data_IF_499683204906
#
_entry.id   IF_499683204906
#
_cell.length_a   1.000
_cell.length_b   1.000
_cell.length_c   1.000
_cell.angle_alpha   90.00
_cell.angle_beta   90.00
_cell.angle_gamma   90.00
#
_symmetry.space_group_name_H-M   'P 1'
#
loop_
_entity.id
_entity.type
_entity.pdbx_description
1 polymer ?
#
# COMPACT_ATOMS: atom_id res chain seq x y z
N UNK A 1 35.70 -22.13 47.49
CA UNK A 1 36.27 -21.25 46.35
C UNK A 1 35.60 -21.68 45.17
N UNK A 2 34.18 -21.86 45.07
CA UNK A 2 33.49 -22.03 44.01
C UNK A 2 31.89 -20.80 43.77
N UNK A 3 32.57 -19.92 43.81
CA UNK A 3 31.17 -18.80 43.86
C UNK A 3 31.22 -18.15 43.08
N UNK A 4 32.28 -17.95 42.12
CA UNK A 4 32.56 -16.62 41.26
C UNK A 4 32.23 -17.15 39.77
N UNK A 5 32.03 -18.34 39.22
CA UNK A 5 31.79 -19.15 37.44
C UNK A 5 30.62 -19.16 37.00
N UNK A 6 29.21 -18.38 37.86
CA UNK A 6 28.16 -18.31 37.42
C UNK A 6 27.48 -17.14 36.54
N UNK A 7 28.11 -16.06 36.80
CA UNK A 7 27.88 -14.33 35.99
C UNK A 7 28.81 -13.75 34.74
N UNK A 8 28.75 -14.86 34.31
CA UNK A 8 29.68 -14.60 32.99
C UNK A 8 29.05 -15.10 31.38
N UNK A 9 27.59 -15.91 31.88
CA UNK A 9 26.93 -16.59 30.51
C UNK A 9 26.06 -15.54 30.21
N UNK A 10 25.39 -14.49 30.94
CA UNK A 10 23.99 -14.12 30.72
C UNK A 10 24.17 -12.96 29.78
N UNK A 11 25.59 -12.47 29.54
CA UNK A 11 25.20 -10.95 28.89
C UNK A 11 25.40 -11.25 26.96
N UNK A 12 25.61 -12.13 26.59
CA UNK A 12 25.67 -12.17 25.14
C UNK A 12 24.13 -12.79 24.30
N UNK A 13 23.23 -13.46 25.03
CA UNK A 13 21.94 -13.00 24.89
C UNK A 13 20.65 -12.17 24.79
N UNK A 14 20.95 -11.02 25.31
CA UNK A 14 20.77 -9.52 25.33
C UNK A 14 20.99 -9.09 24.13
N UNK A 15 21.86 -8.83 23.15
CA UNK A 15 22.53 -8.35 22.36
C UNK A 15 22.31 -8.75 21.15
N UNK A 16 21.64 -9.76 20.97
CA UNK A 16 21.21 -10.53 19.58
C UNK A 16 20.04 -9.60 19.61
N UNK A 17 18.78 -9.58 20.00
CA UNK A 17 17.23 -9.49 20.21
C UNK A 17 17.47 -8.41 19.64
N UNK A 18 18.08 -7.13 19.67
CA UNK A 18 17.93 -5.35 19.67
C UNK A 18 18.69 -5.23 17.74
N UNK A 19 19.47 -6.11 16.93
CA UNK A 19 19.75 -6.41 15.60
C UNK A 19 18.84 -6.66 14.90
N UNK A 20 17.89 -7.67 15.48
CA UNK A 20 17.12 -8.16 14.31
C UNK A 20 15.57 -7.40 14.32
N UNK A 21 15.22 -6.40 15.43
CA UNK A 21 14.05 -5.41 15.65
C UNK A 21 14.36 -4.21 14.42
N UNK A 22 15.66 -3.75 14.25
CA UNK A 22 16.13 -2.87 13.25
C UNK A 22 16.16 -3.14 11.13
N UNK A 23 16.10 -4.67 11.49
CA UNK A 23 16.48 -4.80 10.00
C UNK A 23 14.99 -5.68 9.86
N UNK A 24 13.70 -5.48 10.33
CA UNK A 24 12.53 -5.83 9.83
C UNK A 24 11.73 -4.34 9.70
N UNK A 25 12.22 -3.16 10.30
CA UNK A 25 11.55 -2.08 9.96
C UNK A 25 12.08 -1.47 8.84
N UNK A 26 13.65 -1.55 8.43
CA UNK A 26 13.79 -1.51 6.78
C UNK A 26 13.17 -2.43 6.00
N UNK A 27 12.91 -3.39 6.26
CA UNK A 27 12.36 -4.46 5.29
C UNK A 27 10.99 -4.02 5.02
N UNK A 28 10.12 -3.64 5.33
CA UNK A 28 8.96 -2.79 5.60
C UNK A 28 8.82 -1.65 4.88
N UNK A 29 9.73 -0.99 5.47
CA UNK A 29 9.85 0.64 4.72
C UNK A 29 10.08 0.02 3.27
N UNK A 30 11.21 -0.50 2.31
CA UNK A 30 11.19 -1.22 1.12
C UNK A 30 10.50 -1.78 0.48
N UNK A 31 9.64 -2.47 0.93
CA UNK A 31 8.67 -3.06 0.84
C UNK A 31 7.44 -2.23 0.17
N UNK A 32 7.19 -1.31 1.13
CA UNK A 32 6.59 -0.05 0.81
C UNK A 32 6.56 0.81 -0.54
N UNK A 33 7.99 1.11 -0.30
CA UNK A 33 8.51 1.92 -1.59
C UNK A 33 8.66 1.35 -2.72
N UNK A 34 8.85 -0.60 -2.88
CA UNK A 34 8.97 -1.19 -4.22
C UNK A 34 7.05 -0.87 -4.68
N UNK A 35 5.99 -1.28 -3.47
CA UNK A 35 4.40 -1.28 -3.57
C UNK A 35 4.26 0.23 -4.69
N UNK A 36 4.78 1.47 -4.14
CA UNK A 36 4.73 2.82 -4.40
C UNK A 36 5.12 3.07 -5.83
N UNK A 37 6.29 2.41 -6.12
CA UNK A 37 6.75 2.52 -7.51
C UNK A 37 5.43 1.55 -8.54
N UNK A 38 5.58 0.13 -8.12
CA UNK A 38 4.50 -0.33 -9.28
C UNK A 38 3.29 -0.19 -9.17
N UNK A 39 2.84 0.43 -8.26
CA UNK A 39 1.12 1.05 -8.10
C UNK A 39 1.33 2.30 -9.47
N UNK A 40 2.30 3.38 -9.25
CA UNK A 40 2.61 4.43 -9.93
C UNK A 40 3.27 3.88 -11.63
N UNK A 41 3.88 2.79 -11.81
CA UNK A 41 3.59 2.17 -13.10
C UNK A 41 2.56 1.84 -13.63
N UNK A 42 1.33 1.19 -13.09
CA UNK A 42 0.45 0.15 -13.51
C UNK A 42 -0.93 0.42 -13.31
N UNK A 43 -1.07 0.99 -11.70
CA UNK A 43 -2.53 1.16 -11.87
C UNK A 43 -3.00 2.77 -11.85
N UNK A 44 -2.26 3.94 -11.94
CA UNK A 44 -2.24 4.98 -11.74
C UNK A 44 -3.08 5.73 -12.79
N UNK A 45 -3.14 4.63 -13.94
CA UNK A 45 -3.71 5.08 -15.21
C UNK A 45 -5.55 5.05 -14.92
N UNK A 46 -5.94 4.06 -14.13
CA UNK A 46 -7.14 3.62 -14.01
C UNK A 46 -7.85 4.03 -13.10
N UNK A 47 -6.64 4.24 -11.92
CA UNK A 47 -7.13 4.48 -10.24
C UNK A 47 -6.93 6.05 -9.87
N UNK A 48 -5.96 6.76 -10.55
CA UNK A 48 -6.42 8.18 -10.19
C UNK A 48 -7.05 8.69 -10.88
N UNK A 49 -7.73 10.27 -10.94
CA UNK A 49 -8.51 10.81 -11.64
C UNK A 49 -7.12 11.58 -12.77
N UNK A 50 -7.22 11.74 -14.16
CA UNK A 50 -6.29 12.23 -14.67
C UNK A 50 -6.73 13.86 -14.69
N UNK A 51 -5.96 14.54 -14.29
CA UNK A 51 -6.16 15.90 -14.35
C UNK A 51 -6.91 16.82 -15.42
N UNK A 52 -7.34 16.01 -16.59
CA UNK A 52 -7.38 16.62 -17.91
C UNK A 52 -9.32 15.79 -18.32
N UNK A 53 -9.92 14.66 -17.08
CA UNK A 53 -11.00 14.22 -17.58
C UNK A 53 -11.44 14.57 -16.03
N UNK A 54 -12.97 14.55 -16.29
CA UNK A 54 -13.96 14.57 -15.31
C UNK A 54 -14.61 13.20 -14.03
N UNK A 55 -13.71 12.57 -14.39
CA UNK A 55 -13.83 10.90 -13.48
C UNK A 55 -12.38 9.71 -13.85
N UNK A 56 -12.04 9.09 -13.14
CA UNK A 56 -11.16 7.90 -13.04
C UNK A 56 -11.92 6.80 -13.68
N UNK A 57 -11.34 6.01 -13.97
CA UNK A 57 -12.24 4.52 -14.66
C UNK A 57 -12.28 3.94 -13.97
N UNK A 58 -11.40 3.90 -12.55
CA UNK A 58 -11.73 2.98 -11.20
C UNK A 58 -11.84 4.08 -10.76
N UNK A 59 -12.47 3.25 -9.00
CA UNK A 59 -12.41 3.40 -7.71
C UNK A 59 -11.23 4.21 -7.43
N UNK A 60 -10.69 5.14 -6.75
CA UNK A 60 -9.24 5.48 -6.18
C UNK A 60 -9.02 4.69 -5.12
N UNK A 61 -7.55 4.14 -5.11
CA UNK A 61 -7.12 3.31 -4.24
C UNK A 61 -6.84 4.25 -2.63
N UNK A 62 -7.78 3.13 -1.70
CA UNK A 62 -7.23 3.62 -0.76
C UNK A 62 -7.16 2.09 0.24
N UNK A 63 -6.56 2.46 2.22
CA UNK A 63 -6.14 1.60 2.54
C UNK A 63 -7.52 0.87 3.08
N UNK A 64 -8.79 1.26 2.77
CA UNK A 64 -10.18 0.90 2.60
C UNK A 64 -10.81 0.26 1.68
N UNK A 65 -9.84 0.15 0.22
CA UNK A 65 -10.21 -0.68 -0.36
C UNK A 65 -11.02 -1.73 -0.25
N UNK A 66 -11.97 -2.73 -1.04
CA UNK A 66 -11.88 -4.08 -0.83
C UNK A 66 -12.31 -4.17 0.88
N UNK A 67 -12.68 -3.31 1.47
CA UNK A 67 -12.88 -3.45 3.16
C UNK A 67 -11.51 -3.63 3.67
N UNK A 68 -10.73 -3.19 2.93
CA UNK A 68 -9.45 -2.50 3.45
C UNK A 68 -8.80 -4.58 3.74
N UNK A 69 -9.54 -5.73 2.99
CA UNK A 69 -8.91 -6.96 3.71
C UNK A 69 -7.76 -7.29 2.46
N UNK A 70 -6.48 -7.80 2.77
CA UNK A 70 -4.97 -7.67 2.27
C UNK A 70 -4.71 -8.68 1.28
N UNK A 71 -5.45 -9.81 1.74
CA UNK A 71 -6.14 -11.44 1.12
C UNK A 71 -6.72 -10.92 -0.28
N UNK A 72 -8.27 -10.36 -0.30
CA UNK A 72 -8.71 -9.86 -1.40
C UNK A 72 -8.44 -9.00 -2.26
N UNK A 73 -7.74 -8.41 -2.17
CA UNK A 73 -6.83 -7.13 -3.07
C UNK A 73 -6.02 -7.47 -3.17
N UNK A 74 -5.27 -8.91 -2.87
CA UNK A 74 -4.23 -9.59 -3.97
C UNK A 74 -4.94 -10.05 -4.96
N UNK A 75 -5.55 -10.97 -4.68
CA UNK A 75 -6.35 -11.99 -5.41
C UNK A 75 -7.25 -10.99 -7.08
N UNK A 76 -7.46 -9.91 -6.03
CA UNK A 76 -8.31 -8.60 -7.40
C UNK A 76 -6.95 -8.40 -7.79
N UNK A 77 -5.85 -8.09 -7.78
CA UNK A 77 -4.82 -7.43 -8.58
C UNK A 77 -4.46 -8.70 -8.95
N UNK A 78 -3.60 -10.09 -8.56
CA UNK A 78 -3.53 -11.24 -9.41
C UNK A 78 -4.18 -11.46 -10.39
N UNK A 79 -5.55 -11.85 -10.52
CA UNK A 79 -6.71 -12.51 -11.05
C UNK A 79 -7.23 -11.31 -12.39
N UNK A 80 -7.65 -10.30 -11.69
CA UNK A 80 -8.03 -9.26 -11.78
C UNK A 80 -9.68 -9.27 -12.03
N UNK A 81 -10.67 -8.57 -12.58
CA UNK A 81 -11.89 -8.66 -12.34
C UNK A 81 -12.52 -8.78 -14.16
N UNK A 82 -13.96 -8.27 -14.50
CA UNK A 82 -14.20 -8.44 -15.92
C UNK A 82 -13.83 -6.53 -16.02
N UNK A 83 -13.30 -5.69 -15.70
CA UNK A 83 -12.97 -4.50 -15.61
C UNK A 83 -11.45 -4.33 -15.46
N UNK A 84 -10.76 -5.00 -14.90
CA UNK A 84 -9.22 -4.62 -14.28
C UNK A 84 -8.60 -5.97 -14.92
N UNK A 85 -7.59 -6.14 -15.87
CA UNK A 85 -6.86 -6.90 -16.13
C UNK A 85 -6.11 -7.48 -14.51
N UNK A 86 -5.78 -8.97 -14.78
CA UNK A 86 -4.99 -9.30 -13.48
C UNK A 86 -3.57 -9.74 -13.83
N UNK A 87 -2.75 -9.68 -12.83
CA UNK A 87 -1.09 -8.55 -12.84
C UNK A 87 -0.63 -10.38 -12.76
N UNK A 88 -0.68 -10.99 -12.66
CA UNK A 88 0.19 -12.26 -12.18
C UNK A 88 0.86 -12.86 -12.66
N UNK A 89 0.82 -12.53 -14.23
CA UNK A 89 1.76 -12.85 -15.40
C UNK A 89 2.66 -11.72 -15.20
N UNK A 90 2.87 -10.18 -15.09
CA UNK A 90 3.72 -9.68 -14.91
C UNK A 90 4.31 -9.26 -13.88
N UNK A 91 3.82 -9.41 -12.56
CA UNK A 91 4.38 -9.62 -11.35
C UNK A 91 4.41 -10.86 -10.61
N UNK A 92 5.83 -10.97 -9.58
CA UNK A 92 5.40 -12.03 -9.20
C UNK A 92 5.09 -11.68 -7.37
N UNK A 93 4.49 -12.57 -6.69
CA UNK A 93 3.95 -12.57 -5.57
C UNK A 93 4.21 -11.96 -4.80
N UNK A 94 5.54 -11.54 -4.05
CA UNK A 94 6.19 -10.77 -3.31
C UNK A 94 5.78 -9.02 -3.52
N UNK A 95 5.80 -9.23 -5.27
CA UNK A 95 5.63 -7.43 -5.86
C UNK A 95 3.81 -7.39 -5.66
N UNK A 96 3.38 -7.98 -5.48
CA UNK A 96 1.89 -7.97 -5.20
C UNK A 96 1.47 -8.06 -4.07
N UNK A 97 2.39 -8.49 -3.16
CA UNK A 97 2.07 -8.10 -1.91
C UNK A 97 2.50 -6.83 -1.14
N UNK A 98 3.52 -6.23 -2.32
CA UNK A 98 4.32 -4.81 -1.64
C UNK A 98 2.89 -3.87 -2.41
N UNK A 99 2.45 -4.65 -3.55
CA UNK A 99 1.93 -3.07 -3.68
C UNK A 99 0.28 -3.17 -2.88
N UNK A 100 -0.12 -4.29 -2.33
CA UNK A 100 -0.91 -4.35 -1.07
C UNK A 100 -0.64 -3.28 -0.02
N UNK A 101 0.73 -4.00 0.34
CA UNK A 101 1.12 -2.98 1.22
C UNK A 101 1.25 -1.25 1.40
N UNK A 102 2.17 -1.35 0.09
CA UNK A 102 1.66 0.36 -0.25
C UNK A 102 -0.40 0.78 0.03
N UNK A 103 -1.09 0.38 -0.85
CA UNK A 103 -2.60 0.71 -0.86
C UNK A 103 -3.01 1.06 0.50
N UNK A 104 -2.51 0.24 1.45
CA UNK A 104 -2.92 -0.15 2.87
C UNK A 104 -1.97 1.16 3.61
N UNK A 105 -1.29 1.85 2.84
CA UNK A 105 -0.66 3.12 3.18
C UNK A 105 -1.59 4.73 3.03
N UNK A 106 -2.20 4.13 2.05
CA UNK A 106 -2.50 5.38 1.19
C UNK A 106 -4.20 5.65 2.07
N UNK A 107 -4.57 7.04 2.43
CA UNK A 107 -5.66 7.55 3.27
C UNK A 107 -7.10 7.17 3.07
N UNK A 108 -7.97 7.01 3.12
CA UNK A 108 -9.19 6.94 2.63
C UNK A 108 -8.92 8.18 1.34
N UNK A 109 -10.07 8.17 0.21
CA UNK A 109 -9.55 8.88 -0.11
C UNK A 109 -10.84 9.86 0.46
N UNK A 110 -10.25 10.98 1.04
CA UNK A 110 -11.35 12.34 1.74
C UNK A 110 -12.06 12.11 0.31
N UNK A 111 -13.47 12.32 0.51
CA UNK A 111 -14.59 11.78 -0.42
C UNK A 111 -14.20 13.05 -1.48
N UNK A 112 -13.48 12.47 -2.35
CA UNK A 112 -13.04 13.13 -3.70
C UNK A 112 -13.52 13.66 -4.78
N UNK A 113 -14.98 14.17 -4.20
CA UNK A 113 -16.87 15.06 -4.57
C UNK A 113 -16.17 15.94 -3.52
N UNK A 114 -16.20 17.14 -3.35
CA UNK A 114 -16.54 18.06 -3.52
C UNK A 114 -17.23 18.37 -4.65
N UNK A 115 -18.76 18.63 -4.65
CA UNK A 115 -19.64 18.39 -5.90
C UNK A 115 -19.04 19.72 -6.36
N UNK A 116 -18.63 20.12 -7.03
CA UNK A 116 -18.19 21.41 -8.33
C UNK A 116 -19.62 21.70 -8.17
N UNK A 117 -19.17 23.08 -7.15
CA UNK A 117 -20.36 23.91 -7.10
C UNK A 117 -20.62 24.15 -8.87
N UNK A 118 -21.74 23.95 -9.41
CA UNK A 118 -22.41 24.43 -10.91
C UNK A 118 -22.45 25.88 -10.05
N UNK A 119 -21.35 26.86 -11.05
CA UNK A 119 -21.54 28.21 -11.20
C UNK A 119 -22.95 28.14 -11.90
N UNK A 120 -23.90 28.43 -11.30
CA UNK A 120 -25.03 28.76 -11.87
C UNK A 120 -24.79 30.55 -12.06
N UNK A 121 -24.15 30.52 -13.19
CA UNK A 121 -24.47 31.76 -14.16
C UNK A 121 -26.18 32.09 -14.25
N UNK A 122 -26.12 33.36 -13.24
CA UNK A 122 -27.36 33.94 -13.21
C UNK A 122 -27.27 34.81 -14.83
N UNK A 123 -26.99 34.49 -15.43
CA UNK A 123 -27.13 35.66 -16.52
C UNK A 123 -28.59 35.73 -16.80
N UNK A 124 -29.26 36.51 -16.31
CA UNK A 124 -30.15 37.85 -16.34
C UNK A 124 -30.00 38.73 -17.08
N UNK A 125 -30.15 38.95 -18.20
CA UNK A 125 -30.88 40.29 -19.72
C UNK A 125 -30.70 39.79 -20.88
#
# INVERSE_FOLDING_TARGET
>A
MLRNALIAAALPALLVCVTAAAAQGDAAGDQIKLGERLVNQSCVVCHFAPQITSGSYAPALSKDSLGGNAEIMHHFIADGSPRMPGFKYQFKPDQIDAIVAYIKTIPPAAAAATPRKTRSDGGAD
#
